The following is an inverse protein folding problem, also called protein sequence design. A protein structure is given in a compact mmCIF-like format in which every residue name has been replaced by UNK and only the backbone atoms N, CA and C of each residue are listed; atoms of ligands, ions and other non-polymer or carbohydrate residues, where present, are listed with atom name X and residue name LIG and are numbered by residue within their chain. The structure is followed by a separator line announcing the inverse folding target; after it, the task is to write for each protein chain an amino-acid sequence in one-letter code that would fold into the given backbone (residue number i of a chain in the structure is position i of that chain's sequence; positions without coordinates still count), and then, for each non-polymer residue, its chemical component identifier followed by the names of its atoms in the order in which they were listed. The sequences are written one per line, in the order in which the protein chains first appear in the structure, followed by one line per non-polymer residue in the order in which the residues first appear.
data_IF_366569879180
#
_entry.id   IF_366569879180
#
_cell.length_a   1.000
_cell.length_b   1.000
_cell.length_c   1.000
_cell.angle_alpha   90.00
_cell.angle_beta   90.00
_cell.angle_gamma   90.00
#
_symmetry.space_group_name_H-M   'P 1'
#
loop_
_entity.id
_entity.type
_entity.pdbx_description
1 polymer ?
#
# COMPACT_ATOMS: atom_id res chain seq x y z
N UNK A 1 -14.13 -22.75 -8.76
CA UNK A 1 -12.85 -22.48 -9.04
C UNK A 1 -12.79 -21.23 -8.32
N UNK A 2 -13.29 -20.30 -8.17
CA UNK A 2 -13.26 -18.85 -7.49
C UNK A 2 -12.89 -19.23 -6.10
N UNK A 3 -13.72 -20.01 -5.38
CA UNK A 3 -13.38 -20.43 -3.77
C UNK A 3 -12.01 -21.14 -3.58
N UNK A 4 -10.98 -21.58 -4.55
CA UNK A 4 -9.61 -21.99 -4.52
C UNK A 4 -8.67 -21.08 -4.08
N UNK A 5 -9.16 -20.19 -5.21
CA UNK A 5 -8.47 -18.56 -5.92
C UNK A 5 -8.52 -17.57 -4.33
N UNK A 6 -9.35 -18.00 -3.61
CA UNK A 6 -9.92 -16.91 -2.80
C UNK A 6 -9.15 -16.84 -1.50
N UNK A 7 -8.96 -18.16 -1.72
CA UNK A 7 -8.68 -18.65 -0.47
C UNK A 7 -6.49 -18.80 -0.09
N UNK A 8 -6.35 -18.94 -1.44
CA UNK A 8 -5.04 -18.54 -1.94
C UNK A 8 -4.27 -17.19 -1.34
N UNK A 9 -5.26 -16.34 -1.81
CA UNK A 9 -4.99 -14.63 -1.42
C UNK A 9 -5.18 -14.09 -0.71
N UNK A 10 -5.96 -15.04 0.59
CA UNK A 10 -6.44 -14.80 1.99
C UNK A 10 -5.10 -15.20 2.43
N UNK A 11 -4.61 -16.22 1.95
CA UNK A 11 -3.29 -17.08 2.77
C UNK A 11 -1.84 -16.38 2.38
N UNK A 12 -2.06 -15.78 1.32
CA UNK A 12 -0.87 -14.88 1.08
C UNK A 12 -0.93 -13.57 2.20
N UNK A 13 -2.36 -12.96 1.81
CA UNK A 13 -2.39 -11.72 2.62
C UNK A 13 -2.01 -11.55 4.12
N UNK A 14 -2.07 -13.15 4.37
CA UNK A 14 -2.34 -13.53 6.30
C UNK A 14 -0.75 -13.77 6.52
N UNK A 15 0.21 -14.25 5.44
CA UNK A 15 1.36 -14.55 5.37
C UNK A 15 2.16 -13.21 5.21
N UNK A 16 1.62 -12.73 4.26
CA UNK A 16 2.62 -10.91 4.41
C UNK A 16 2.63 -10.21 5.29
N UNK A 17 1.26 -10.08 5.88
CA UNK A 17 0.92 -9.43 7.00
C UNK A 17 2.03 -10.11 8.23
N UNK A 18 1.79 -11.18 9.00
CA UNK A 18 2.73 -11.65 9.70
C UNK A 18 4.48 -11.58 9.13
N UNK A 19 4.65 -11.51 7.96
CA UNK A 19 6.40 -11.08 7.82
C UNK A 19 6.25 -9.19 7.87
N UNK A 20 5.77 -8.78 7.79
CA UNK A 20 5.26 -7.57 7.77
C UNK A 20 5.47 -7.53 9.81
N UNK A 21 5.12 -7.62 10.14
CA UNK A 21 5.44 -8.19 11.85
C UNK A 21 6.76 -8.42 12.00
N UNK A 22 7.48 -9.46 11.51
CA UNK A 22 8.69 -10.29 11.88
C UNK A 22 9.56 -9.08 10.97
N UNK A 23 9.50 -8.19 10.04
CA UNK A 23 10.23 -7.44 9.28
C UNK A 23 10.65 -6.15 10.55
N UNK A 24 9.10 -5.36 10.76
CA UNK A 24 9.16 -4.98 11.67
C UNK A 24 9.76 -4.58 13.25
N UNK A 25 9.99 -6.10 13.80
CA UNK A 25 10.81 -6.49 15.26
C UNK A 25 12.98 -6.62 14.59
N UNK A 26 12.62 -6.61 13.24
CA UNK A 26 14.18 -7.03 12.59
C UNK A 26 14.55 -5.34 12.86
N UNK A 27 13.47 -4.60 12.58
CA UNK A 27 14.32 -3.22 11.73
C UNK A 27 14.14 -2.51 12.80
N UNK A 28 13.35 -2.85 14.46
CA UNK A 28 13.23 -1.89 15.63
C UNK A 28 14.85 -2.52 16.38
N UNK A 29 14.69 -4.05 16.45
CA UNK A 29 16.38 -4.47 17.06
C UNK A 29 17.66 -3.38 16.77
N UNK A 30 17.25 -3.71 14.92
CA UNK A 30 18.76 -2.67 14.25
C UNK A 30 19.54 -1.24 15.10
N UNK A 31 18.12 -0.65 14.90
CA UNK A 31 17.94 1.00 15.19
C UNK A 31 18.01 1.08 16.89
N UNK A 32 17.52 -0.26 17.76
CA UNK A 32 18.38 -0.26 19.32
C UNK A 32 19.48 -0.78 19.29
N UNK A 33 20.73 -1.13 18.88
CA UNK A 33 21.47 -1.58 19.14
C UNK A 33 22.62 -0.62 18.80
N UNK A 34 24.09 -0.63 19.18
CA UNK A 34 24.84 0.49 19.45
C UNK A 34 26.27 -0.07 18.36
N UNK A 35 26.54 1.25 17.51
CA UNK A 35 26.39 2.25 17.25
C UNK A 35 25.92 1.85 15.14
N UNK A 36 25.22 2.37 14.61
CA UNK A 36 24.47 2.54 13.36
C UNK A 36 25.24 2.89 11.96
N UNK A 37 26.55 1.96 12.08
CA UNK A 37 27.56 2.32 10.76
C UNK A 37 27.84 1.03 9.74
N UNK A 38 27.02 -0.10 9.97
CA UNK A 38 26.72 -1.04 9.05
C UNK A 38 26.09 -0.92 7.84
N UNK A 39 26.79 0.18 7.61
CA UNK A 39 25.50 0.45 5.97
C UNK A 39 25.21 -0.82 5.17
N UNK A 40 26.41 -1.47 5.21
CA UNK A 40 26.13 -2.97 4.41
C UNK A 40 24.60 -3.84 4.76
N UNK A 41 24.84 -4.02 6.07
CA UNK A 41 23.36 -4.71 6.92
C UNK A 41 22.32 -3.66 6.50
N UNK A 42 22.13 -2.81 6.77
CA UNK A 42 21.03 -1.79 6.58
C UNK A 42 20.57 -1.89 5.34
N UNK A 43 21.23 -2.02 4.04
CA UNK A 43 21.09 -2.04 2.92
C UNK A 43 20.45 -3.62 2.77
N UNK A 44 21.08 -4.70 2.71
CA UNK A 44 20.34 -5.85 3.06
C UNK A 44 19.24 -5.92 3.40
N UNK A 45 18.77 -5.46 4.65
CA UNK A 45 17.88 -5.21 5.40
C UNK A 45 16.71 -4.75 4.73
N UNK A 46 16.88 -3.47 3.95
CA UNK A 46 16.08 -2.95 3.45
C UNK A 46 15.46 -3.25 1.97
N UNK A 47 16.65 -3.81 1.30
CA UNK A 47 16.51 -4.93 -0.12
C UNK A 47 15.48 -6.14 0.08
N UNK A 48 15.76 -6.96 1.52
CA UNK A 48 15.17 -8.02 2.19
C UNK A 48 13.50 -7.29 2.15
N UNK A 49 13.20 -6.47 2.47
CA UNK A 49 11.54 -5.96 2.77
C UNK A 49 11.06 -5.45 1.73
N UNK A 50 12.12 -4.72 0.64
CA UNK A 50 11.45 -4.73 -0.98
C UNK A 50 11.01 -5.81 -1.26
N UNK A 51 11.93 -6.86 -1.28
CA UNK A 51 11.55 -8.04 -1.78
C UNK A 51 10.52 -8.91 -1.23
N UNK A 52 10.06 -8.68 -0.06
CA UNK A 52 9.18 -9.12 0.72
C UNK A 52 7.35 -8.59 -0.35
N UNK A 53 7.92 -7.31 -0.19
CA UNK A 53 6.52 -5.94 -0.64
C UNK A 53 6.57 -6.90 -2.14
N UNK A 54 7.51 -6.71 -2.78
CA UNK A 54 7.35 -7.60 -4.52
C UNK A 54 7.08 -8.68 -4.64
N UNK A 55 7.38 -10.02 -3.86
CA UNK A 55 6.72 -11.11 -3.29
C UNK A 55 5.32 -10.88 -3.34
N UNK A 56 4.72 -10.11 -2.39
CA UNK A 56 3.02 -10.37 -2.08
C UNK A 56 2.71 -9.60 -3.21
N UNK A 57 3.22 -8.31 -4.23
CA UNK A 57 2.15 -8.18 -5.00
C UNK A 57 2.44 -8.85 -6.75
N UNK A 58 3.11 -9.73 -6.76
CA UNK A 58 3.34 -10.33 -7.35
C UNK A 58 2.89 -11.83 -7.68
N UNK A 59 2.30 -12.34 -5.86
CA UNK A 59 1.55 -13.56 -6.33
C UNK A 59 0.08 -13.31 -6.46
N UNK A 60 -0.52 -11.88 -6.12
CA UNK A 60 -2.03 -11.64 -6.09
C UNK A 60 -2.59 -10.93 -7.18
N UNK A 61 -1.74 -10.83 -8.46
CA UNK A 61 -1.86 -10.17 -9.83
C UNK A 61 -2.67 -11.51 -10.54
N UNK A 62 -3.44 -12.49 -9.99
CA UNK A 62 -4.14 -13.55 -11.05
C UNK A 62 -5.16 -13.42 -10.80
N UNK A 63 -6.53 -12.68 -9.65
CA UNK A 63 -7.65 -12.58 -9.64
C UNK A 63 -7.94 -11.02 -9.35
N UNK A 64 -8.48 -10.61 -10.43
CA UNK A 64 -8.71 -8.89 -10.17
C UNK A 64 -9.72 -8.40 -9.39
N UNK A 65 -10.77 -9.07 -9.49
CA UNK A 65 -11.68 -8.62 -8.64
C UNK A 65 -12.31 -8.75 -7.11
N UNK A 66 -11.80 -9.50 -6.88
CA UNK A 66 -11.46 -9.83 -5.30
C UNK A 66 -10.43 -8.96 -4.64
N UNK A 67 -9.45 -8.54 -5.28
CA UNK A 67 -8.49 -7.52 -5.21
C UNK A 67 -9.03 -6.10 -4.37
N UNK A 68 -10.21 -5.61 -4.91
CA UNK A 68 -11.06 -4.42 -4.84
C UNK A 68 -11.83 -4.62 -3.63
N UNK A 69 -12.20 -5.90 -3.17
CA UNK A 69 -13.04 -5.94 -1.65
C UNK A 69 -12.64 -7.48 -1.21
N UNK A 70 -11.29 -7.35 -0.98
CA UNK A 70 -10.76 -8.15 -0.37
C UNK A 70 -11.86 -9.10 0.78
N UNK A 71 -12.43 -9.86 0.92
CA UNK A 71 -12.95 -10.89 2.16
C UNK A 71 -12.06 -10.97 3.29
N UNK A 72 -10.74 -10.76 3.09
CA UNK A 72 -10.13 -11.07 4.18
C UNK A 72 -9.97 -9.85 4.99
N UNK A 73 -10.11 -8.92 4.13
CA UNK A 73 -9.93 -7.35 4.95
C UNK A 73 -11.23 -6.72 5.73
N UNK A 74 -11.15 -6.34 6.47
CA UNK A 74 -12.05 -5.49 7.21
C UNK A 74 -12.79 -4.48 6.63
N UNK A 75 -14.02 -3.78 6.85
CA UNK A 75 -14.58 -2.58 6.17
C UNK A 75 -13.53 -1.15 6.57
N UNK A 76 -13.42 -1.49 7.30
CA UNK A 76 -11.96 -0.06 7.87
C UNK A 76 -10.72 -0.34 6.69
N UNK A 77 -10.27 -1.31 7.06
CA UNK A 77 -9.27 -1.53 5.82
C UNK A 77 -9.26 -1.21 4.32
N UNK A 78 -10.58 -2.20 4.03
CA UNK A 78 -11.11 -1.41 2.44
C UNK A 78 -11.43 -0.38 2.30
N UNK A 79 -11.83 0.46 3.08
CA UNK A 79 -12.32 2.13 2.43
C UNK A 79 -11.07 2.79 2.42
N UNK A 80 -9.85 2.24 2.52
CA UNK A 80 -8.44 2.77 2.85
C UNK A 80 -7.51 2.50 1.49
N UNK A 81 -7.95 1.38 0.61
CA UNK A 81 -7.36 1.30 -0.02
C UNK A 81 -7.86 1.49 -1.57
N UNK A 82 -6.68 2.63 -2.37
CA UNK A 82 -6.58 2.95 -3.70
C UNK A 82 -5.74 1.66 -4.69
N UNK A 83 -7.30 0.75 -5.14
CA UNK A 83 -6.25 0.23 -6.12
C UNK A 83 -6.10 -1.03 -5.59
N UNK A 84 -6.47 -2.01 -4.85
CA UNK A 84 -6.14 -3.18 -3.86
C UNK A 84 -4.34 -2.86 -2.90
N UNK A 85 -4.44 -1.41 -2.54
CA UNK A 85 -3.84 -1.34 -1.38
C UNK A 85 -3.41 -0.03 -1.40
N UNK A 86 -2.45 0.38 -0.38
CA UNK A 86 -2.29 1.60 -0.27
C UNK A 86 -1.44 2.51 -1.30
N UNK A 87 -2.41 3.79 -1.17
CA UNK A 87 -1.60 4.84 -2.18
C UNK A 87 -0.06 4.80 -2.39
N UNK A 88 0.96 4.60 -3.78
CA UNK A 88 2.20 5.14 -2.98
C UNK A 88 3.20 5.89 -2.26
N UNK A 89 1.87 7.72 -2.45
CA UNK A 89 2.66 8.85 -2.09
C UNK A 89 2.37 8.32 -0.43
N UNK A 90 1.44 7.91 -0.26
CA UNK A 90 1.41 7.43 1.45
C UNK A 90 3.12 7.18 1.90
N UNK A 91 4.30 6.69 1.44
CA UNK A 91 5.51 6.54 1.91
C UNK A 91 6.37 7.98 1.67
N UNK A 92 5.74 8.59 1.16
CA UNK A 92 6.54 10.32 1.25
C UNK A 92 6.12 11.00 2.21
N UNK A 93 4.60 10.40 2.62
CA UNK A 93 3.84 11.65 3.96
C UNK A 93 4.34 11.29 4.81
N UNK A 94 4.43 9.61 5.11
CA UNK A 94 5.06 9.43 6.35
C UNK A 94 6.41 9.91 6.42
N UNK A 95 7.46 10.01 5.31
CA UNK A 95 8.71 10.65 5.09
C UNK A 95 9.03 11.95 5.48
N UNK A 96 7.72 12.87 5.57
CA UNK A 96 7.72 14.26 5.64
C UNK A 96 7.34 14.61 7.16
N UNK A 97 6.23 13.47 7.67
CA UNK A 97 5.93 13.07 9.41
C UNK A 97 7.25 12.90 9.83
N UNK A 98 8.41 12.00 9.47
CA UNK A 98 9.28 11.77 10.07
C UNK A 98 10.19 13.09 9.83
N UNK A 99 10.45 13.72 8.93
CA UNK A 99 11.81 15.08 8.96
C UNK A 99 10.66 16.03 10.22
N UNK A 100 9.26 16.39 10.41
CA UNK A 100 8.76 17.23 10.95
C UNK A 100 8.84 17.39 12.53
N UNK A 101 9.14 15.45 12.78
CA UNK A 101 9.49 15.06 14.15
C UNK A 101 10.87 15.33 14.71
N UNK A 102 11.94 15.25 13.40
CA UNK A 102 13.31 15.43 14.01
C UNK A 102 13.73 16.97 13.66
N UNK A 103 12.90 18.03 13.33
CA UNK A 103 13.27 19.37 12.98
C UNK A 103 11.74 19.96 13.52
N UNK A 104 12.22 20.90 14.99
CA UNK A 104 11.21 21.65 15.52
C UNK A 104 10.91 22.87 14.59
N UNK A 105 11.22 22.76 13.16
CA UNK A 105 11.19 24.23 12.66
C UNK A 105 10.91 23.77 11.01
N UNK A 106 10.10 22.48 10.76
CA UNK A 106 9.40 22.22 9.38
C UNK A 106 7.83 22.22 9.19
N UNK A 107 7.41 23.29 8.60
CA UNK A 107 6.28 23.45 8.39
C UNK A 107 5.74 22.90 6.92
N UNK A 108 5.41 21.32 7.45
CA UNK A 108 4.47 21.20 6.48
C UNK A 108 3.22 20.55 7.27
N UNK A 109 2.23 21.16 7.81
CA UNK A 109 1.47 20.72 8.33
C UNK A 109 0.35 19.28 8.13
N UNK A 110 0.70 18.18 8.07
CA UNK A 110 -0.19 16.38 8.33
C UNK A 110 -0.78 16.56 9.76
N UNK A 111 -1.77 16.17 9.70
CA UNK A 111 -2.43 15.50 11.20
C UNK A 111 -1.51 14.57 11.68
N UNK A 112 -1.47 15.14 12.97
CA UNK A 112 -0.42 13.85 13.38
C UNK A 112 -1.27 13.08 14.13
N UNK A 113 -1.04 11.74 13.67
CA UNK A 113 -1.68 10.20 14.06
C UNK A 113 -0.49 10.11 15.07
N UNK A 114 -1.02 9.88 16.48
CA UNK A 114 -0.67 9.50 17.76
C UNK A 114 0.62 9.64 18.43
N UNK A 115 0.53 10.38 20.19
CA UNK A 115 1.46 10.23 20.66
C UNK A 115 2.41 8.66 20.97
N UNK A 116 3.66 9.13 21.34
CA UNK A 116 4.72 8.38 21.80
C UNK A 116 5.55 8.12 21.80
N UNK A 117 6.72 9.14 22.46
CA UNK A 117 8.07 8.74 22.63
C UNK A 117 9.03 9.03 21.78
N UNK A 118 9.58 10.68 21.71
CA UNK A 118 10.82 10.64 21.13
C UNK A 118 12.33 10.50 21.29
N UNK A 119 12.44 9.24 20.59
CA UNK A 119 14.57 8.61 20.83
C UNK A 119 14.34 9.88 19.08
N UNK A 120 15.43 10.70 19.92
CA UNK A 120 16.10 11.64 19.18
C UNK A 120 17.52 11.37 18.73
N UNK A 121 17.03 10.32 17.47
CA UNK A 121 18.39 10.04 16.22
C UNK A 121 17.84 10.17 15.08
N UNK A 122 18.68 10.92 14.28
CA UNK A 122 18.10 11.45 12.69
C UNK A 122 19.29 12.57 12.56
N UNK A 123 20.02 12.01 11.32
CA UNK A 123 20.83 13.18 11.08
C UNK A 123 19.80 13.88 9.81
N UNK A 124 20.05 15.14 9.94
CA UNK A 124 19.59 16.64 8.59
C UNK A 124 19.60 15.80 7.42
N UNK A 125 18.66 16.32 6.44
CA UNK A 125 18.09 15.39 5.23
C UNK A 125 19.33 16.65 4.59
N UNK A 126 19.93 15.89 3.52
CA UNK A 126 20.69 17.30 2.86
C UNK A 126 19.36 18.02 1.98
N UNK A 127 20.02 19.59 1.72
CA UNK A 127 18.45 19.63 0.61
C UNK A 127 18.74 19.17 -0.72
N UNK A 128 20.15 18.68 -1.17
CA UNK A 128 19.58 17.49 -2.54
C UNK A 128 18.32 16.51 -2.42
N UNK A 129 18.89 15.91 -1.31
CA UNK A 129 17.62 14.28 -0.93
C UNK A 129 16.13 15.27 -1.01
N UNK A 130 16.06 16.70 0.03
CA UNK A 130 14.18 17.45 0.24
C UNK A 130 14.16 17.14 -1.63
N UNK A 131 15.16 18.26 -2.74
CA UNK A 131 14.65 18.17 -3.61
C UNK A 131 14.53 16.94 -4.71
N UNK A 132 15.25 15.52 -4.58
CA UNK A 132 14.95 14.35 -5.08
C UNK A 132 13.76 14.01 -4.84
N UNK A 133 13.44 13.91 -3.62
CA UNK A 133 12.30 13.75 -3.21
C UNK A 133 10.82 14.53 -3.11
N UNK A 134 10.78 15.96 -3.12
CA UNK A 134 9.89 16.41 -4.17
C UNK A 134 9.52 16.38 -5.77
N UNK A 135 10.74 15.66 -6.41
CA UNK A 135 10.43 15.41 -7.97
C UNK A 135 9.97 14.34 -7.47
N UNK A 136 10.19 13.00 -7.05
CA UNK A 136 9.70 11.80 -6.90
C UNK A 136 8.09 12.03 -6.18
N UNK A 137 7.61 12.94 -5.54
CA UNK A 137 6.53 13.52 -5.30
C UNK A 137 5.56 13.34 -6.31
N UNK A 138 6.07 14.52 -7.00
CA UNK A 138 5.09 15.22 -8.01
C UNK A 138 5.20 14.30 -9.67
N UNK A 139 6.30 13.50 -10.14
CA UNK A 139 5.66 12.19 -10.57
C UNK A 139 5.06 10.68 -9.92
N UNK A 140 4.83 10.34 -8.46
CA UNK A 140 4.03 9.84 -7.81
C UNK A 140 2.77 10.05 -8.13
N UNK A 141 2.87 11.42 -7.71
CA UNK A 141 1.29 12.16 -7.68
C UNK A 141 0.40 11.94 -9.09
N UNK A 142 1.36 12.43 -10.53
CA UNK A 142 0.74 12.20 -11.46
C UNK A 142 0.24 11.08 -11.93
N UNK A 143 1.39 9.75 -11.61
CA UNK A 143 1.35 8.57 -12.23
C UNK A 143 0.37 7.82 -11.44
N UNK A 144 0.00 8.46 -9.88
CA UNK A 144 -1.46 7.58 -9.55
C UNK A 144 -2.36 8.31 -10.26
N UNK A 145 -2.61 9.63 -10.53
CA UNK A 145 -3.63 10.70 -11.20
C UNK A 145 -4.04 9.45 -13.02
N UNK A 146 -3.00 9.23 -13.34
CA UNK A 146 -3.26 8.23 -14.47
C UNK A 146 -3.70 7.12 -14.56
N UNK A 147 -3.28 6.30 -13.28
CA UNK A 147 -3.45 5.11 -12.79
C UNK A 147 -5.36 4.95 -12.48
N UNK A 148 -5.91 6.33 -11.73
CA UNK A 148 -6.91 6.90 -11.55
C UNK A 148 -7.58 6.65 -12.30
N UNK A 149 -7.25 7.47 -13.54
CA UNK A 149 -8.05 8.03 -14.55
C UNK A 149 -8.64 7.06 -15.48
N UNK A 150 -7.34 5.99 -16.12
CA UNK A 150 -7.41 4.58 -16.63
C UNK A 150 -8.57 3.81 -15.93
N UNK A 151 -9.02 3.47 -14.32
CA UNK A 151 -9.64 3.01 -13.49
C UNK A 151 -10.99 3.47 -13.96
N UNK A 152 -11.56 5.21 -13.76
CA UNK A 152 -12.45 5.29 -13.83
C UNK A 152 -13.27 5.53 -15.21
N UNK A 153 -12.34 5.68 -16.17
CA UNK A 153 -12.71 5.30 -17.47
C UNK A 153 -13.04 3.79 -18.09
N UNK A 154 -12.39 3.22 -17.31
CA UNK A 154 -12.86 1.66 -17.29
C UNK A 154 -14.26 1.47 -16.90
N UNK A 155 -14.51 1.88 -15.87
CA UNK A 155 -16.10 1.66 -15.03
C UNK A 155 -17.03 2.62 -16.04
N UNK A 156 -16.52 3.27 -16.48
CA UNK A 156 -17.33 4.05 -17.12
C UNK A 156 -17.97 3.21 -18.98
N UNK A 157 -16.94 2.65 -19.55
CA UNK A 157 -17.06 1.49 -20.35
C UNK A 157 -18.15 0.61 -19.88
N UNK A 158 -17.98 -0.16 -18.90
CA UNK A 158 -18.63 -1.39 -18.47
C UNK A 158 -20.27 -0.72 -18.66
N UNK A 159 -20.60 0.11 -17.77
CA UNK A 159 -21.85 0.77 -17.85
C UNK A 159 -22.43 0.90 -18.88
N UNK A 160 -21.59 1.06 -20.13
CA UNK A 160 -21.75 2.29 -21.46
C UNK A 160 -22.65 0.77 -21.98
N UNK A 161 -21.67 -0.35 -22.77
CA UNK A 161 -22.53 -0.96 -23.49
C UNK A 161 -22.84 -2.44 -22.93
N UNK A 162 -22.35 -3.23 -22.21
CA UNK A 162 -22.73 -4.57 -22.24
C UNK A 162 -23.89 -4.32 -20.77
N UNK A 163 -23.65 -3.70 -20.22
CA UNK A 163 -25.13 -3.34 -18.91
C UNK A 163 -26.09 -2.71 -19.58
N UNK A 164 -26.06 -1.93 -20.36
CA UNK A 164 -27.36 -1.68 -21.30
C UNK A 164 -27.87 -2.22 -22.19
N UNK A 165 -27.25 -3.02 -23.04
CA UNK A 165 -27.46 -4.29 -24.19
C UNK A 165 -28.00 -5.13 -23.40
N UNK A 166 -27.91 -5.42 -22.19
CA UNK A 166 -28.50 -6.35 -20.97
C UNK A 166 -30.03 -6.09 -20.78
N UNK A 167 -29.70 -4.80 -20.28
CA UNK A 167 -31.08 -4.04 -19.93
C UNK A 167 -32.12 -3.46 -20.98
N UNK A 168 -31.81 -3.96 -22.17
CA UNK A 168 -32.14 -3.72 -23.73
C UNK A 168 -33.19 -4.68 -24.46
N UNK A 169 -32.38 -6.32 -23.57
CA UNK A 169 -33.31 -7.74 -24.16
C UNK A 169 -32.10 -8.10 -25.51
N UNK A 170 -31.21 -6.98 -25.98
CA UNK A 170 -30.69 -7.67 -27.28
C UNK A 170 -29.50 -8.22 -27.09
N UNK A 171 -29.02 -8.41 -26.29
CA UNK A 171 -27.58 -9.23 -26.21
C UNK A 171 -27.48 -10.94 -25.54
N UNK A 172 -27.00 -11.54 -26.42
CA UNK A 172 -27.02 -13.00 -25.68
C UNK A 172 -25.62 -12.90 -24.42
N UNK A 173 -26.54 -14.11 -23.52
CA UNK A 173 -25.40 -14.34 -22.19
C UNK A 173 -23.68 -14.20 -23.11
N UNK A 174 -23.73 -14.78 -24.19
CA UNK A 174 -22.26 -15.06 -24.22
C UNK A 174 -21.40 -13.64 -24.81
N UNK A 175 -22.14 -12.47 -25.45
CA UNK A 175 -21.50 -11.52 -25.43
C UNK A 175 -21.47 -10.31 -24.34
N UNK A 176 -22.04 -10.66 -23.30
CA UNK A 176 -22.17 -10.16 -21.78
C UNK A 176 -20.93 -10.35 -20.96
N UNK A 177 -20.37 -12.35 -21.03
CA UNK A 177 -19.58 -12.65 -20.76
C UNK A 177 -18.26 -12.60 -21.15
N UNK A 178 -18.61 -11.63 -22.93
CA UNK A 178 -16.77 -11.29 -23.51
C UNK A 178 -16.54 -10.77 -22.60
N UNK A 179 -17.44 -9.43 -22.88
CA UNK A 179 -17.16 -7.92 -22.35
C UNK A 179 -16.86 -8.34 -20.82
N UNK A 180 -17.14 -8.71 -19.95
CA UNK A 180 -17.08 -8.98 -18.92
C UNK A 180 -15.43 -9.75 -18.71
N UNK A 181 -15.31 -10.63 -19.09
CA UNK A 181 -13.62 -11.21 -19.04
C UNK A 181 -12.75 -10.03 -19.87
N UNK A 182 -13.28 -9.22 -20.89
CA UNK A 182 -11.96 -8.03 -21.84
C UNK A 182 -11.94 -7.42 -20.51
N UNK A 183 -13.05 -6.82 -19.53
CA UNK A 183 -13.03 -5.75 -18.50
C UNK A 183 -12.26 -6.53 -17.70
N UNK A 184 -12.51 -7.37 -17.15
CA UNK A 184 -11.49 -8.55 -15.89
C UNK A 184 -9.92 -8.31 -16.57
N UNK A 185 -9.82 -8.72 -17.62
CA UNK A 185 -8.58 -7.90 -18.27
C UNK A 185 -7.91 -6.83 -17.94
N UNK A 186 -8.45 -5.97 -18.51
CA UNK A 186 -8.21 -4.54 -18.10
C UNK A 186 -7.80 -3.84 -17.00
N UNK A 187 -8.35 -4.64 -15.87
CA UNK A 187 -8.71 -4.56 -14.41
C UNK A 187 -7.23 -5.06 -14.27
N UNK A 188 -6.94 -6.30 -14.47
CA UNK A 188 -5.79 -6.83 -14.22
C UNK A 188 -4.49 -5.92 -14.17
N UNK A 189 -4.31 -5.44 -15.56
CA UNK A 189 -3.50 -4.65 -15.75
C UNK A 189 -3.61 -3.47 -15.01
N UNK A 190 -4.60 -2.54 -14.56
CA UNK A 190 -4.40 -1.42 -13.93
C UNK A 190 -4.36 -1.86 -12.24
N UNK A 191 -4.52 -3.29 -11.75
CA UNK A 191 -3.94 -3.49 -10.24
C UNK A 191 -2.08 -3.87 -10.49
N UNK A 192 -1.78 -4.69 -11.26
CA UNK A 192 -0.12 -4.52 -12.13
C UNK A 192 0.78 -3.18 -11.46
N UNK A 193 -0.35 -2.16 -12.89
CA UNK A 193 0.39 -0.99 -12.44
C UNK A 193 0.10 -0.28 -11.45
N UNK A 194 -0.62 -0.21 -10.46
CA UNK A 194 -0.40 0.24 -8.95
C UNK A 194 0.38 -0.35 -8.64
N UNK A 195 0.59 -1.67 -8.47
CA UNK A 195 1.63 -2.88 -7.35
C UNK A 195 2.91 -2.06 -8.04
N UNK A 196 3.43 -2.47 -9.22
CA UNK A 196 4.57 -2.05 -9.80
C UNK A 196 5.11 -0.64 -9.32
N UNK A 197 4.03 0.54 -9.47
CA UNK A 197 3.85 1.93 -8.48
C UNK A 197 4.69 1.91 -7.45
N UNK A 198 3.85 1.72 -6.28
CA UNK A 198 3.95 0.93 -4.63
C UNK A 198 5.18 0.50 -4.71
N UNK A 199 6.36 -0.42 -5.53
CA UNK A 199 7.53 -1.37 -5.23
C UNK A 199 8.47 0.53 -5.51
N UNK A 200 8.16 0.82 -6.89
CA UNK A 200 8.89 1.71 -7.47
C UNK A 200 9.21 2.79 -6.73
N UNK A 201 8.21 3.41 -5.86
CA UNK A 201 8.37 4.47 -5.09
C UNK A 201 9.61 4.33 -4.09
N UNK A 202 8.90 2.91 -3.58
CA UNK A 202 9.84 2.32 -2.15
C UNK A 202 11.28 2.41 -2.59
N UNK A 203 11.55 1.56 -3.60
CA UNK A 203 13.22 1.55 -4.37
C UNK A 203 13.68 2.75 -4.90
N UNK A 204 12.61 3.83 -5.19
CA UNK A 204 13.50 4.98 -5.12
C UNK A 204 13.51 6.44 -4.01
N UNK A 205 12.84 5.42 -3.06
CA UNK A 205 13.25 6.28 -1.91
C UNK A 205 14.15 6.32 -1.19
N UNK A 206 14.82 4.48 -1.55
CA UNK A 206 15.59 3.63 -0.63
C UNK A 206 17.08 4.20 -1.65
N UNK A 207 17.05 4.96 -2.63
CA UNK A 207 18.28 5.07 -3.32
C UNK A 207 18.44 6.20 -2.90
N UNK A 208 17.89 7.30 -2.46
CA UNK A 208 17.63 8.68 -2.01
C UNK A 208 18.11 8.72 -0.48
N UNK A 209 17.11 8.36 -0.14
CA UNK A 209 17.70 7.91 1.64
C UNK A 209 19.13 7.63 1.96
N UNK A 210 19.59 8.11 3.02
CA UNK A 210 20.96 7.40 3.99
C UNK A 210 19.97 5.83 4.16
N UNK A 211 21.19 4.44 4.56
CA UNK A 211 20.33 3.83 5.06
C UNK A 211 19.64 3.59 6.18
N UNK A 212 20.00 4.33 7.31
CA UNK A 212 19.66 4.19 8.67
C UNK A 212 18.18 5.41 8.30
N UNK A 213 18.28 6.31 7.40
CA UNK A 213 16.92 7.17 6.62
C UNK A 213 15.88 6.26 6.72
N UNK A 214 16.48 4.84 5.70
CA UNK A 214 15.40 3.98 4.76
C UNK A 214 15.04 3.09 5.70
N UNK A 215 15.80 2.51 6.81
CA UNK A 215 15.15 2.00 7.89
C UNK A 215 14.06 2.93 9.09
N UNK A 216 14.08 3.94 9.00
CA UNK A 216 13.03 4.65 9.89
C UNK A 216 12.00 4.98 8.77
N UNK A 217 12.32 5.26 7.49
CA UNK A 217 10.82 4.85 6.72
C UNK A 217 10.50 3.79 6.63
N UNK A 218 10.60 2.17 6.70
CA UNK A 218 10.64 1.17 6.74
C UNK A 218 9.63 0.66 8.03
N UNK A 219 10.37 1.37 9.17
CA UNK A 219 9.44 1.27 9.96
C UNK A 219 8.34 1.75 10.42
N UNK A 220 8.01 3.08 10.02
CA UNK A 220 7.39 3.98 9.56
C UNK A 220 6.23 3.06 8.96
N UNK A 221 6.47 3.09 7.72
CA UNK A 221 5.76 2.30 6.56
C UNK A 221 5.24 1.12 7.30
N UNK A 222 5.69 -0.16 8.24
CA UNK A 222 5.30 -1.55 8.54
C UNK A 222 4.37 -1.05 9.72
N UNK A 223 4.46 0.06 10.70
CA UNK A 223 3.93 0.32 11.47
C UNK A 223 2.59 1.12 10.91
N UNK A 224 2.42 1.65 9.92
CA UNK A 224 1.07 2.07 9.48
C UNK A 224 0.54 1.03 9.09
N UNK A 225 0.82 -0.20 8.35
CA UNK A 225 0.06 -1.20 7.49
C UNK A 225 -0.30 -1.78 8.69
N UNK A 226 0.39 -2.23 10.13
CA UNK A 226 -0.12 -3.05 10.75
C UNK A 226 -0.97 -2.48 11.80
N UNK A 227 -0.92 -1.04 12.03
CA UNK A 227 -1.60 -0.54 12.82
C UNK A 227 -2.86 -0.22 12.13
N UNK A 228 -3.18 0.10 10.94
CA UNK A 228 -4.11 -0.15 10.36
C UNK A 228 -5.50 -1.30 10.21
N UNK A 229 -4.16 -2.63 10.04
CA UNK A 229 -4.99 -3.79 10.32
C UNK A 229 -5.52 -4.18 11.38
N UNK A 230 -4.58 -3.63 12.64
CA UNK A 230 -5.49 -3.91 14.36
C UNK A 230 -6.55 -2.93 14.49
N UNK A 231 -6.70 -2.05 13.95
CA UNK A 231 -7.63 -0.90 14.38
C UNK A 231 -8.91 -1.28 13.17
N UNK A 232 -8.70 -1.95 12.07
CA UNK A 232 -9.95 -2.83 11.25
C UNK A 232 -10.69 -3.90 12.24
N UNK A 233 -9.65 -4.86 12.85
CA UNK A 233 -9.94 -5.92 13.65
C UNK A 233 -11.24 -5.03 15.05
N UNK A 234 -10.45 -4.60 15.20
CA UNK A 234 -11.04 -3.95 16.64
C UNK A 234 -12.72 -2.83 16.08
N UNK A 235 -12.52 -2.54 15.28
CA UNK A 235 -13.77 -1.63 14.97
C UNK A 235 -14.61 -2.62 14.19
N UNK A 236 -14.66 -3.78 13.55
CA UNK A 236 -15.54 -4.67 12.99
C UNK A 236 -15.88 -5.30 14.63
N UNK A 237 -14.86 -5.80 15.45
CA UNK A 237 -15.48 -6.83 16.74
C UNK A 237 -16.30 -5.92 17.29
N UNK A 238 -16.18 -4.75 17.46
CA UNK A 238 -17.25 -3.78 18.13
C UNK A 238 -18.35 -3.31 17.58
N UNK A 239 -18.29 -3.58 15.86
CA UNK A 239 -20.14 -3.43 15.30
C UNK A 239 -20.39 -4.69 15.51
N UNK A 240 -19.66 -6.18 15.55
CA UNK A 240 -20.42 -7.15 15.88
C UNK A 240 -20.88 -7.31 17.25
N UNK A 241 -20.15 -6.97 18.40
CA UNK A 241 -21.00 -6.67 19.44
C UNK A 241 -22.10 -6.02 19.89
N UNK A 242 -21.92 -5.11 19.07
CA UNK A 242 -23.28 -4.26 18.78
C UNK A 242 -24.72 -4.98 18.62
N UNK A 243 -24.38 -5.61 17.55
CA UNK A 243 -25.35 -6.28 16.66
C UNK A 243 -26.08 -7.57 17.32
N UNK A 244 -24.82 -8.19 18.16
CA UNK A 244 -25.46 -9.68 19.15
C UNK A 244 -26.33 -8.97 20.69
N UNK A 245 -26.25 -7.64 20.49
CA UNK A 245 -26.91 -6.84 22.17
C UNK A 245 -28.93 -6.37 21.41
N UNK A 246 -29.06 -6.10 20.54
CA UNK A 246 -30.48 -6.65 19.66
C UNK A 246 -31.14 -7.45 19.62
#
# INVERSE_FOLDING_TARGET
MTTNNNNSLRTGFLHWIALQRTNLKELLHVLTAVPNDDNDHLNQLAEKNIQHLTDYHLTRSNDTLSIFSPSWCTSFENSLFWIGGFKPSIYIQLLYSIFESESENLDIKLPKMCNGESSKCGGEYSGKQVQLIKALHANTVSSEEMISSRMANLQECITGEPLIITATNNGSDHEVERALAAHRVVLGGIVVDADELRVTVLKELMRILTPLQGIHLLVASNRLHLSIHEWGKCSDRSTVANILTL
#
